data_IF_178015598035
#
_entry.id   IF_178015598035
#
_cell.length_a   1.000
_cell.length_b   1.000
_cell.length_c   1.000
_cell.angle_alpha   90.00
_cell.angle_beta   90.00
_cell.angle_gamma   90.00
#
_symmetry.space_group_name_H-M   'P 1'
#
loop_
_entity.id
_entity.type
_entity.pdbx_description
1 polymer ?
#
# COMPACT_ATOMS: atom_id res chain seq x y z
N UNK A 1 -43.33 -80.28 -14.27
CA UNK A 1 -42.73 -81.28 -13.54
C UNK A 1 -40.99 -81.40 -13.28
N UNK A 2 -40.54 -80.81 -12.03
CA UNK A 2 -38.90 -80.59 -11.67
C UNK A 2 -38.75 -78.95 -12.09
N UNK A 3 -37.97 -78.88 -11.44
CA UNK A 3 -37.84 -78.67 -9.81
C UNK A 3 -36.86 -77.20 -9.02
N UNK A 4 -36.32 -77.14 -7.98
CA UNK A 4 -36.13 -75.90 -7.32
C UNK A 4 -35.08 -75.52 -7.11
N UNK A 5 -34.38 -74.35 -7.30
CA UNK A 5 -33.01 -74.10 -6.38
C UNK A 5 -33.49 -72.29 -5.99
N UNK A 6 -32.17 -72.29 -4.57
CA UNK A 6 -31.86 -71.18 -4.10
C UNK A 6 -30.48 -70.61 -3.56
N UNK A 7 -30.43 -69.66 -3.54
CA UNK A 7 -30.42 -68.38 -2.54
C UNK A 7 -29.97 -67.45 -3.44
N UNK A 8 -28.96 -66.88 -2.73
CA UNK A 8 -29.10 -65.24 -3.13
C UNK A 8 -27.09 -64.62 -3.20
N UNK A 9 -27.25 -63.33 -3.72
CA UNK A 9 -26.44 -62.36 -3.08
C UNK A 9 -24.68 -62.31 -3.29
N UNK A 10 -24.49 -61.35 -3.60
CA UNK A 10 -23.02 -60.63 -3.81
C UNK A 10 -23.13 -58.92 -3.95
N UNK A 11 -23.10 -58.41 -2.52
CA UNK A 11 -22.80 -57.20 -3.19
C UNK A 11 -21.18 -56.80 -3.67
N UNK A 12 -20.93 -55.35 -4.43
CA UNK A 12 -19.57 -55.39 -4.60
C UNK A 12 -19.62 -53.91 -5.19
N UNK A 13 -19.18 -52.86 -5.15
CA UNK A 13 -18.50 -51.61 -5.63
C UNK A 13 -19.56 -50.72 -6.47
N UNK A 14 -20.48 -50.03 -6.62
CA UNK A 14 -20.25 -49.02 -5.99
C UNK A 14 -19.23 -47.65 -7.08
N UNK A 15 -19.61 -47.43 -7.54
CA UNK A 15 -18.96 -45.75 -8.67
C UNK A 15 -18.90 -44.77 -7.29
N UNK A 16 -17.49 -44.49 -7.26
CA UNK A 16 -17.38 -43.46 -6.73
C UNK A 16 -17.48 -41.83 -7.51
N UNK A 17 -18.36 -41.46 -7.18
CA UNK A 17 -18.49 -40.38 -7.79
C UNK A 17 -17.67 -39.02 -7.91
N UNK A 18 -16.55 -39.35 -8.87
CA UNK A 18 -15.55 -38.55 -8.56
C UNK A 18 -15.57 -37.16 -8.02
N UNK A 19 -15.29 -37.31 -6.95
CA UNK A 19 -15.58 -35.44 -6.26
C UNK A 19 -14.93 -34.24 -6.89
N UNK A 20 -15.73 -33.86 -7.68
CA UNK A 20 -15.60 -32.60 -8.59
C UNK A 20 -15.71 -31.45 -7.36
N UNK A 21 -14.50 -31.40 -6.66
CA UNK A 21 -14.39 -29.92 -5.83
C UNK A 21 -14.59 -28.90 -6.17
N UNK A 22 -15.85 -28.41 -6.55
CA UNK A 22 -16.32 -27.23 -7.11
C UNK A 22 -15.56 -26.35 -5.92
N UNK A 23 -14.42 -25.44 -6.61
CA UNK A 23 -13.45 -24.83 -6.12
C UNK A 23 -15.08 -22.92 -5.54
N UNK A 24 -15.63 -23.09 -4.51
CA UNK A 24 -16.14 -22.45 -4.38
C UNK A 24 -15.75 -21.19 -4.16
N UNK A 25 -16.89 -19.81 -4.34
CA UNK A 25 -16.06 -18.46 -4.83
C UNK A 25 -15.21 -17.84 -4.14
N UNK A 26 -15.10 -18.38 -2.57
CA UNK A 26 -14.52 -17.77 -1.54
C UNK A 26 -12.60 -18.64 -2.17
N UNK A 27 -12.73 -19.38 -2.55
CA UNK A 27 -11.11 -19.82 -2.97
C UNK A 27 -11.12 -19.27 -4.05
N UNK A 28 -11.30 -18.61 -4.46
CA UNK A 28 -11.32 -17.51 -5.93
C UNK A 28 -10.78 -16.15 -5.39
N UNK A 29 -11.24 -15.73 -4.76
CA UNK A 29 -11.42 -14.41 -4.03
C UNK A 29 -10.32 -14.62 -2.97
N UNK A 30 -9.52 -15.26 -2.30
CA UNK A 30 -8.50 -15.61 -1.28
C UNK A 30 -7.61 -15.45 -2.45
N UNK A 31 -7.39 -16.43 -3.54
CA UNK A 31 -6.10 -16.49 -4.55
C UNK A 31 -5.89 -15.15 -5.18
N UNK A 32 -6.53 -14.58 -5.59
CA UNK A 32 -6.60 -13.26 -6.11
C UNK A 32 -6.06 -12.23 -5.75
N UNK A 33 -6.30 -11.87 -3.94
CA UNK A 33 -5.91 -11.31 -2.59
C UNK A 33 -4.52 -11.34 -2.78
N UNK A 34 -4.10 -12.87 -2.07
CA UNK A 34 -2.80 -13.11 -2.21
C UNK A 34 -1.68 -12.86 -3.59
N UNK A 35 -2.24 -12.95 -4.48
CA UNK A 35 -1.91 -12.43 -6.39
C UNK A 35 -1.56 -11.09 -5.87
N UNK A 36 -2.53 -9.83 -5.73
CA UNK A 36 -2.20 -8.53 -5.55
C UNK A 36 -1.42 -7.94 -4.71
N UNK A 37 -1.11 -8.56 -3.57
CA UNK A 37 -0.19 -8.63 -2.29
C UNK A 37 1.19 -8.99 -2.82
N UNK A 38 0.70 -10.10 -3.05
CA UNK A 38 2.63 -10.70 -3.65
C UNK A 38 3.25 -9.75 -4.89
N UNK A 39 2.27 -9.08 -5.85
CA UNK A 39 2.71 -8.54 -6.87
C UNK A 39 2.98 -7.04 -6.42
N UNK A 40 2.21 -6.38 -5.23
CA UNK A 40 2.88 -5.17 -5.04
C UNK A 40 4.10 -5.02 -3.86
N UNK A 41 4.16 -5.93 -3.12
CA UNK A 41 5.49 -6.83 -2.12
C UNK A 41 6.39 -6.84 -3.46
N UNK A 42 6.74 -7.48 -4.79
CA UNK A 42 7.60 -7.73 -5.51
C UNK A 42 8.26 -6.16 -5.75
N UNK A 43 6.86 -5.15 -6.44
CA UNK A 43 7.02 -4.03 -7.11
C UNK A 43 8.02 -3.05 -5.86
N UNK A 44 7.47 -3.22 -4.35
CA UNK A 44 8.11 -2.25 -3.68
C UNK A 44 9.44 -2.58 -3.19
N UNK A 45 9.90 -4.08 -3.70
CA UNK A 45 11.31 -4.70 -3.28
C UNK A 45 11.85 -3.92 -4.40
N UNK A 46 11.70 -4.30 -5.45
CA UNK A 46 12.52 -3.85 -6.80
C UNK A 46 12.55 -2.52 -6.84
N UNK A 47 11.71 -1.61 -6.43
CA UNK A 47 11.42 0.17 -6.25
C UNK A 47 12.87 0.16 -5.16
N UNK A 48 12.96 -0.06 -3.91
CA UNK A 48 13.79 -0.04 -3.14
C UNK A 48 15.09 -0.70 -3.60
N UNK A 49 15.22 -1.90 -3.99
CA UNK A 49 16.55 -2.04 -4.99
C UNK A 49 16.76 -1.25 -5.87
N UNK A 50 16.02 -0.45 -6.80
CA UNK A 50 16.22 0.83 -7.62
C UNK A 50 17.04 1.61 -7.14
N UNK A 51 16.16 2.09 -6.02
CA UNK A 51 17.04 3.34 -5.20
C UNK A 51 18.30 3.00 -4.63
N UNK A 52 18.33 2.03 -4.05
CA UNK A 52 19.79 1.52 -3.80
C UNK A 52 21.04 1.52 -4.33
N UNK A 53 20.88 0.71 -5.77
CA UNK A 53 21.61 0.44 -6.33
C UNK A 53 22.57 2.22 -7.42
N UNK A 54 20.84 2.96 -7.72
CA UNK A 54 20.83 4.39 -7.98
C UNK A 54 21.82 4.97 -6.99
N UNK A 55 20.96 4.73 -5.59
CA UNK A 55 22.18 5.83 -4.53
C UNK A 55 23.71 5.24 -4.36
N UNK A 56 24.02 4.07 -4.01
CA UNK A 56 25.07 3.41 -4.24
C UNK A 56 26.12 3.79 -5.07
N UNK A 57 25.47 3.86 -6.93
CA UNK A 57 26.84 4.37 -7.93
C UNK A 57 26.59 5.71 -7.81
N UNK A 58 26.39 6.43 -6.78
CA UNK A 58 26.87 7.81 -7.05
C UNK A 58 28.29 7.92 -5.50
N UNK A 59 29.11 8.16 -6.00
CA UNK A 59 30.34 8.20 -4.69
C UNK A 59 29.86 9.36 -3.65
N UNK A 60 29.98 8.73 -2.36
CA UNK A 60 29.79 9.81 -1.35
C UNK A 60 28.53 9.72 -0.46
N UNK A 61 27.94 9.18 -1.57
CA UNK A 61 26.35 9.45 -1.27
C UNK A 61 25.54 8.58 -0.22
N UNK A 62 24.88 9.20 0.77
CA UNK A 62 24.24 8.49 1.28
C UNK A 62 22.81 8.57 1.33
N UNK A 63 21.70 6.94 1.29
CA UNK A 63 20.60 7.17 1.01
C UNK A 63 19.91 7.53 2.58
N UNK A 64 20.42 7.26 3.59
CA UNK A 64 19.73 7.84 4.56
C UNK A 64 19.78 8.82 4.84
N UNK A 65 20.71 9.73 4.86
CA UNK A 65 21.22 11.68 4.74
C UNK A 65 20.31 12.15 3.60
N UNK A 66 20.24 13.09 3.98
CA UNK A 66 20.24 14.75 3.19
C UNK A 66 21.54 15.34 2.99
N UNK A 67 22.13 15.26 1.59
CA UNK A 67 23.11 16.07 1.22
C UNK A 67 23.29 17.03 2.38
N UNK A 68 24.39 18.16 2.41
CA UNK A 68 24.83 19.09 3.11
C UNK A 68 24.12 20.21 3.63
N UNK A 69 23.04 19.60 4.48
CA UNK A 69 22.15 19.82 5.79
C UNK A 69 22.57 19.66 6.96
N UNK A 70 23.13 20.88 7.71
CA UNK A 70 23.27 20.29 9.12
C UNK A 70 22.00 19.94 9.44
N UNK A 71 22.12 18.74 10.61
CA UNK A 71 21.23 17.86 11.16
C UNK A 71 20.61 18.86 12.63
N UNK A 72 19.39 19.56 12.12
CA UNK A 72 18.27 20.20 12.78
C UNK A 72 17.92 19.44 14.11
N UNK A 73 18.13 17.88 13.73
CA UNK A 73 17.66 16.79 14.77
C UNK A 73 18.59 15.61 14.71
N UNK A 74 19.57 15.70 15.63
CA UNK A 74 21.04 15.10 15.84
C UNK A 74 20.21 13.28 16.64
N UNK A 75 19.86 12.61 14.93
CA UNK A 75 19.66 11.34 15.45
C UNK A 75 18.18 10.72 14.86
N UNK A 76 18.26 9.52 14.57
CA UNK A 76 17.50 8.85 14.43
C UNK A 76 15.72 8.67 15.05
N UNK A 77 16.07 9.27 16.56
CA UNK A 77 15.25 9.52 17.57
C UNK A 77 13.95 10.48 16.80
N UNK A 78 14.86 12.10 16.65
CA UNK A 78 14.34 13.27 16.61
C UNK A 78 13.65 13.00 15.26
N UNK A 79 14.64 12.11 14.05
CA UNK A 79 13.43 12.12 12.43
C UNK A 79 12.30 11.58 12.97
N UNK A 80 12.47 10.44 13.31
CA UNK A 80 10.60 9.62 14.03
C UNK A 80 10.30 10.20 14.21
N UNK A 81 10.62 10.99 15.45
CA UNK A 81 9.88 12.12 16.23
C UNK A 81 8.62 12.95 15.42
N UNK A 82 9.84 13.50 14.28
CA UNK A 82 9.29 14.61 13.26
C UNK A 82 8.20 14.04 12.52
N UNK A 83 8.89 12.72 11.63
CA UNK A 83 7.63 11.85 10.90
C UNK A 83 6.52 11.66 11.97
N UNK A 84 6.58 10.87 12.68
CA UNK A 84 5.18 11.00 13.40
C UNK A 84 4.39 12.18 13.53
N UNK A 85 4.89 12.84 14.02
CA UNK A 85 3.95 14.30 14.07
C UNK A 85 3.50 14.69 12.79
N UNK A 86 4.88 14.62 11.97
CA UNK A 86 4.10 15.07 10.68
C UNK A 86 2.86 14.09 9.90
N UNK A 87 2.91 12.92 10.17
CA UNK A 87 2.12 12.09 9.67
C UNK A 87 0.73 12.27 10.71
N UNK A 88 0.75 12.50 11.88
CA UNK A 88 0.02 12.38 12.59
C UNK A 88 -1.13 13.84 12.30
N UNK A 89 -0.37 15.12 11.73
CA UNK A 89 -0.71 15.99 11.16
C UNK A 89 -1.77 15.76 9.81
N UNK A 90 -1.14 15.21 9.27
CA UNK A 90 -1.60 15.07 7.64
C UNK A 90 -2.81 13.41 8.16
N UNK A 91 -3.02 12.82 8.93
CA UNK A 91 -3.99 12.64 9.15
C UNK A 91 -5.28 13.19 9.33
N UNK A 92 -5.09 14.06 10.31
CA UNK A 92 -5.55 14.76 11.32
C UNK A 92 -6.42 15.63 9.78
N UNK A 93 -5.69 16.23 8.74
CA UNK A 93 -6.28 16.87 7.73
C UNK A 93 -7.27 16.10 6.97
N UNK A 94 -6.67 14.88 6.68
CA UNK A 94 -6.84 14.03 5.78
C UNK A 94 -8.24 13.52 6.31
N UNK A 95 -8.83 13.38 7.47
CA UNK A 95 -9.88 12.53 7.92
C UNK A 95 -11.02 14.15 8.24
N UNK A 96 -10.59 15.27 8.55
CA UNK A 96 -11.16 16.43 8.81
C UNK A 96 -11.54 16.50 7.13
N UNK A 97 -10.92 16.81 6.15
CA UNK A 97 -11.18 16.86 4.20
C UNK A 97 -12.22 15.78 4.36
N UNK A 98 -12.26 14.33 4.76
CA UNK A 98 -13.10 13.37 4.29
C UNK A 98 -14.72 13.58 4.78
N UNK A 99 -14.33 14.35 6.04
CA UNK A 99 -15.42 14.17 7.03
C UNK A 99 -16.48 16.04 6.48
N UNK A 100 -15.47 16.67 5.95
CA UNK A 100 -16.25 17.96 5.79
C UNK A 100 -16.62 18.58 4.27
N UNK A 101 -16.07 17.27 3.09
CA UNK A 101 -16.24 17.58 2.53
C UNK A 101 -16.65 16.74 1.40
N UNK A 102 -17.76 16.17 1.00
CA UNK A 102 -18.34 15.60 -0.49
C UNK A 102 -17.33 15.28 -1.66
N UNK A 103 -16.41 16.07 -1.69
CA UNK A 103 -15.66 15.77 -2.90
C UNK A 103 -14.15 14.63 -1.85
N UNK A 104 -13.62 15.14 -0.54
CA UNK A 104 -12.83 14.26 -0.01
C UNK A 104 -13.49 12.68 0.29
N UNK A 105 -15.14 12.85 0.58
CA UNK A 105 -16.01 11.54 0.93
C UNK A 105 -15.77 10.27 -0.44
N UNK A 106 -16.57 11.30 -1.46
CA UNK A 106 -16.08 10.52 -2.94
C UNK A 106 -14.62 9.93 -3.13
N UNK A 107 -14.09 10.25 -3.18
CA UNK A 107 -12.19 10.30 -3.22
C UNK A 107 -11.85 8.93 -2.67
N UNK A 108 -12.28 9.61 -1.18
CA UNK A 108 -12.14 7.71 -0.18
C UNK A 108 -13.04 6.45 -0.80
N UNK A 109 -14.13 6.94 -0.86
CA UNK A 109 -15.09 5.31 -1.81
C UNK A 109 -14.27 5.05 -3.08
N UNK A 110 -14.00 5.78 -3.65
CA UNK A 110 -13.41 5.31 -5.23
C UNK A 110 -12.03 5.03 -4.81
N UNK A 111 -10.99 5.35 -3.76
CA UNK A 111 -10.17 4.61 -3.56
C UNK A 111 -10.17 3.07 -2.82
N UNK A 112 -11.13 3.36 -1.71
CA UNK A 112 -11.73 2.05 -1.25
C UNK A 112 -12.13 0.90 -2.27
N UNK A 113 -12.51 1.23 -3.15
CA UNK A 113 -13.27 0.20 -4.18
C UNK A 113 -12.36 -0.66 -4.65
N UNK A 114 -10.75 0.27 -4.82
CA UNK A 114 -9.88 -0.86 -4.85
C UNK A 114 -9.32 -1.86 -4.08
N UNK A 115 -9.78 -1.71 -2.91
CA UNK A 115 -8.94 -2.28 -1.42
C UNK A 115 -9.61 -2.76 -1.01
N UNK A 116 -11.08 -3.27 -1.17
CA UNK A 116 -11.91 -4.15 -1.17
C UNK A 116 -11.71 -6.00 -0.97
N UNK A 117 -11.87 -6.72 0.39
CA UNK A 117 -10.94 -7.73 0.48
C UNK A 117 -9.99 -7.95 1.19
N UNK A 118 -9.01 -6.87 1.07
CA UNK A 118 -7.78 -6.51 1.60
C UNK A 118 -7.98 -6.26 3.13
N UNK A 119 -6.96 -7.09 3.63
CA UNK A 119 -7.18 -7.31 5.44
C UNK A 119 -6.80 -5.93 6.18
N UNK A 120 -6.98 -6.31 7.24
CA UNK A 120 -6.02 -5.03 8.08
C UNK A 120 -4.46 -5.31 8.55
N UNK A 121 -4.32 -6.45 8.62
CA UNK A 121 -2.75 -7.04 8.60
C UNK A 121 -1.81 -6.92 7.02
N UNK A 122 -2.48 -6.98 5.68
CA UNK A 122 -2.26 -6.73 4.53
C UNK A 122 -2.22 -5.26 4.21
N UNK A 123 -3.40 -4.47 4.58
CA UNK A 123 -2.89 -2.94 4.29
C UNK A 123 -1.98 -2.66 5.58
N UNK A 124 -2.03 -2.97 6.55
CA UNK A 124 -0.38 -2.50 7.54
C UNK A 124 0.85 -3.09 6.71
N UNK A 125 1.24 -4.22 6.00
CA UNK A 125 1.92 -4.81 5.46
C UNK A 125 2.22 -3.94 4.11
N UNK A 126 1.49 -3.91 3.34
CA UNK A 126 1.75 -2.77 2.67
C UNK A 126 1.84 -1.18 2.27
N UNK A 127 1.54 -0.49 3.73
CA UNK A 127 1.78 0.71 4.29
C UNK A 127 3.15 0.50 4.71
N UNK A 128 3.65 -0.09 5.51
CA UNK A 128 5.38 -0.34 5.40
C UNK A 128 6.04 -0.43 4.45
N UNK A 129 5.77 -1.46 3.31
CA UNK A 129 6.46 -2.10 1.96
C UNK A 129 6.53 -0.69 1.23
N UNK A 130 5.42 0.11 0.64
CA UNK A 130 5.10 1.83 -0.35
C UNK A 130 5.93 2.31 0.79
N UNK A 131 5.67 2.86 1.72
CA UNK A 131 6.56 3.77 2.44
C UNK A 131 8.10 3.73 2.93
N UNK A 132 8.41 3.06 3.01
CA UNK A 132 9.87 2.53 2.50
C UNK A 132 10.26 2.70 1.34
N UNK A 133 9.61 1.65 0.51
CA UNK A 133 10.59 1.81 -0.76
C UNK A 133 10.32 3.19 -1.73
N UNK A 134 9.09 3.58 -1.37
CA UNK A 134 9.20 5.20 -2.08
C UNK A 134 9.64 6.06 -1.62
N UNK A 135 9.74 6.50 -0.52
CA UNK A 135 10.64 7.10 0.27
C UNK A 135 12.16 6.80 0.13
N UNK A 136 12.64 5.44 0.02
CA UNK A 136 14.21 5.19 -0.58
C UNK A 136 14.35 5.78 -2.08
N UNK A 137 12.96 5.61 -2.96
CA UNK A 137 13.45 6.08 -4.18
C UNK A 137 13.19 7.62 -4.70
N UNK A 138 12.01 8.11 -4.35
CA UNK A 138 11.93 9.86 -4.20
C UNK A 138 12.84 10.59 -3.72
N UNK A 139 12.96 10.42 -2.06
CA UNK A 139 13.48 11.39 -1.23
C UNK A 139 15.03 10.49 -1.05
N UNK A 140 15.58 9.67 -1.04
CA UNK A 140 16.76 8.57 -0.80
C UNK A 140 17.73 8.97 -2.35
N UNK A 141 16.68 8.58 -3.38
CA UNK A 141 17.59 8.79 -5.06
C UNK A 141 17.62 9.52 -5.63
N UNK A 142 15.97 10.28 -5.86
CA UNK A 142 15.99 10.74 -6.75
C UNK A 142 15.70 12.62 -6.75
N UNK A 143 15.01 13.13 -5.22
CA UNK A 143 14.92 14.09 -5.02
C UNK A 143 16.82 15.25 -4.65
N UNK A 144 17.42 13.84 -4.43
CA UNK A 144 19.14 14.81 -4.63
C UNK A 144 19.59 14.98 -5.88
N UNK A 145 18.99 14.22 -6.71
CA UNK A 145 19.10 14.11 -8.22
C UNK A 145 18.75 15.67 -9.03
N UNK A 146 17.14 15.68 -8.98
CA UNK A 146 16.10 16.61 -9.09
C UNK A 146 15.66 17.57 -8.67
N UNK A 147 16.15 18.07 -7.23
CA UNK A 147 15.09 18.39 -6.40
C UNK A 147 14.01 18.32 -5.94
N UNK A 148 13.56 18.79 -4.84
CA UNK A 148 12.20 18.73 -4.26
C UNK A 148 10.89 18.86 -4.65
N UNK A 149 11.06 19.83 -5.89
CA UNK A 149 9.90 20.17 -6.98
C UNK A 149 9.91 19.10 -7.59
N UNK A 150 10.75 18.84 -8.76
CA UNK A 150 10.71 17.80 -9.44
C UNK A 150 10.05 16.63 -8.78
N UNK A 151 10.68 15.78 -7.76
CA UNK A 151 10.35 14.84 -6.94
C UNK A 151 9.24 14.65 -6.64
N UNK A 152 8.50 15.60 -5.83
CA UNK A 152 7.14 15.77 -5.71
C UNK A 152 5.92 15.91 -6.84
N UNK A 153 6.62 16.29 -7.92
CA UNK A 153 5.76 16.31 -9.17
C UNK A 153 5.56 14.92 -9.79
N UNK A 154 6.79 14.70 -9.73
CA UNK A 154 6.96 12.85 -9.79
C UNK A 154 6.97 12.03 -9.43
N UNK A 155 6.30 12.49 -7.89
CA UNK A 155 5.68 11.79 -6.67
C UNK A 155 3.92 11.44 -7.13
N UNK A 156 3.27 12.51 -7.12
CA UNK A 156 2.02 12.98 -7.67
C UNK A 156 1.92 12.30 -8.97
N UNK A 157 2.50 12.05 -10.01
CA UNK A 157 2.73 11.74 -11.13
C UNK A 157 2.47 10.14 -11.08
N UNK A 158 3.21 9.29 -10.26
CA UNK A 158 3.20 8.11 -10.09
C UNK A 158 1.49 7.55 -9.32
N UNK A 159 1.28 8.77 -8.48
CA UNK A 159 -0.15 8.50 -7.97
C UNK A 159 -1.45 8.44 -8.98
N UNK A 160 -1.10 9.11 -10.46
CA UNK A 160 -2.05 9.57 -11.47
C UNK A 160 -2.65 8.13 -11.67
N UNK A 161 -3.79 7.86 -11.18
CA UNK A 161 -5.14 6.78 -12.17
C UNK A 161 -5.57 7.72 -13.22
N UNK A 162 -5.52 7.11 -14.70
CA UNK A 162 -6.12 8.09 -15.75
C UNK A 162 -7.96 7.87 -15.46
N UNK A 163 -8.70 8.05 -14.65
CA UNK A 163 -9.43 8.25 -14.02
C UNK A 163 -10.06 9.33 -13.72
N UNK A 164 -11.03 10.51 -13.61
CA UNK A 164 -10.98 12.09 -13.75
C UNK A 164 -11.41 12.31 -12.19
N UNK A 165 -11.86 11.45 -11.53
CA UNK A 165 -12.54 11.28 -10.14
C UNK A 165 -11.12 11.04 -9.16
N UNK A 166 -9.74 10.48 -9.68
CA UNK A 166 -8.67 10.29 -9.27
C UNK A 166 -7.46 11.35 -9.19
N UNK A 167 -7.84 12.68 -9.93
CA UNK A 167 -6.66 13.74 -10.03
C UNK A 167 -6.99 14.35 -8.79
N UNK A 168 -8.06 14.65 -7.80
CA UNK A 168 -7.40 14.99 -6.53
C UNK A 168 -6.83 14.09 -5.52
N UNK A 169 -7.00 12.82 -5.81
CA UNK A 169 -5.79 12.34 -5.03
C UNK A 169 -4.40 12.28 -5.53
N UNK A 170 -3.79 12.42 -6.82
CA UNK A 170 -3.18 12.91 -7.88
C UNK A 170 -2.23 14.20 -7.10
N UNK A 171 -3.24 15.47 -7.15
CA UNK A 171 -3.18 16.46 -6.18
C UNK A 171 -2.58 16.35 -4.96
N UNK A 172 -3.42 15.74 -4.05
CA UNK A 172 -3.10 15.35 -2.73
C UNK A 172 -1.34 14.56 -2.38
N UNK A 173 -1.63 13.73 -3.48
CA UNK A 173 -0.08 12.85 -3.41
C UNK A 173 1.08 14.03 -3.62
N UNK A 174 1.23 15.45 -4.92
CA UNK A 174 2.22 16.16 -4.94
C UNK A 174 1.94 16.58 -3.85
N UNK A 175 0.83 16.86 -2.56
CA UNK A 175 1.22 18.21 -1.85
C UNK A 175 1.74 17.07 -0.52
N UNK A 176 1.67 16.04 -0.38
CA UNK A 176 2.26 14.97 0.63
C UNK A 176 3.41 14.84 -0.15
N UNK A 177 4.14 14.92 -1.69
CA UNK A 177 5.07 15.00 -2.45
C UNK A 177 6.20 16.01 -1.22
N UNK A 178 5.92 17.25 -1.57
CA UNK A 178 6.31 18.11 -0.97
C UNK A 178 6.06 18.13 0.44
N UNK A 179 5.70 17.68 1.41
CA UNK A 179 5.45 17.84 2.76
C UNK A 179 6.60 16.86 3.37
N UNK A 180 6.59 15.53 2.70
CA UNK A 180 7.90 14.42 3.19
C UNK A 180 8.77 14.78 2.61
N UNK A 181 9.05 15.90 1.35
CA UNK A 181 10.61 16.40 0.26
C UNK A 181 11.13 17.02 1.33
N UNK A 182 9.90 18.25 1.74
CA UNK A 182 10.73 19.12 2.70
C UNK A 182 11.17 18.22 3.97
N UNK A 183 10.31 17.59 4.96
CA UNK A 183 10.99 16.88 5.78
C UNK A 183 12.05 16.50 6.18
N UNK A 184 11.89 15.34 4.44
CA UNK A 184 13.76 15.06 4.75
C UNK A 184 14.53 15.98 4.28
N UNK A 185 14.49 17.02 3.70
CA UNK A 185 15.44 18.36 3.90
C UNK A 185 15.67 18.98 5.36
N UNK A 186 14.82 19.01 5.77
CA UNK A 186 14.39 19.83 7.46
C UNK A 186 15.39 19.08 8.85
N UNK A 187 14.80 17.63 8.56
CA UNK A 187 15.45 17.30 9.42
C UNK A 187 16.98 16.09 8.81
N UNK A 188 16.59 15.68 7.90
CA UNK A 188 18.24 15.69 7.29
C UNK A 188 18.18 14.24 7.17
N UNK A 189 16.96 13.43 7.14
CA UNK A 189 17.16 12.12 7.54
C UNK A 189 15.90 11.16 7.21
N UNK A 190 16.11 10.06 6.71
CA UNK A 190 15.12 9.54 5.74
C UNK A 190 14.04 9.01 6.41
N UNK A 191 14.31 8.58 7.83
CA UNK A 191 13.48 7.69 8.69
C UNK A 191 12.16 8.63 8.63
N UNK A 192 12.54 10.20 8.86
CA UNK A 192 11.31 11.35 9.15
C UNK A 192 9.99 10.75 7.96
N UNK A 193 10.50 11.12 6.57
CA UNK A 193 9.11 10.90 5.73
C UNK A 193 8.58 9.34 5.98
N UNK A 194 9.76 8.49 6.07
CA UNK A 194 9.77 7.19 5.92
C UNK A 194 8.09 7.29 7.27
N UNK A 195 8.55 7.42 8.38
CA UNK A 195 7.72 7.45 9.49
C UNK A 195 5.95 7.99 9.35
N UNK A 196 6.43 9.23 8.32
CA UNK A 196 4.91 9.91 8.07
C UNK A 196 3.92 9.13 7.08
N UNK A 197 4.84 8.43 6.09
CA UNK A 197 4.37 7.89 5.37
C UNK A 197 3.97 6.30 5.34
N UNK A 198 4.34 5.79 5.91
CA UNK A 198 3.94 4.53 6.44
C UNK A 198 2.73 4.85 7.98
N UNK A 199 2.70 5.88 8.47
CA UNK A 199 1.70 6.06 9.30
C UNK A 199 0.11 6.58 8.74
N UNK A 200 0.83 7.19 7.95
CA UNK A 200 -0.89 7.59 6.70
C UNK A 200 -0.65 6.48 6.07
N UNK A 201 -0.26 5.68 5.56
CA UNK A 201 -1.12 4.49 4.84
C UNK A 201 -1.39 3.34 5.80
N UNK A 202 -0.75 2.88 7.22
CA UNK A 202 -1.12 2.02 7.80
C UNK A 202 -2.34 2.46 8.41
N UNK A 203 -2.57 3.68 8.25
CA UNK A 203 -3.99 4.27 9.27
C UNK A 203 -4.93 4.49 7.83
N UNK A 204 -4.61 4.86 7.08
CA UNK A 204 -6.04 5.47 5.58
C UNK A 204 -5.97 3.60 4.99
N UNK A 205 -5.06 3.06 4.80
CA UNK A 205 -5.52 1.77 3.72
C UNK A 205 -6.54 0.54 4.42
N UNK A 206 -6.07 0.42 5.85
CA UNK A 206 -7.36 -0.56 6.51
C UNK A 206 -8.67 0.30 6.86
N UNK A 207 -8.28 1.37 6.75
CA UNK A 207 -10.12 1.99 6.90
C UNK A 207 -10.42 2.75 5.47
N UNK A 208 -10.29 2.34 4.71
CA UNK A 208 -10.56 2.99 3.27
C UNK A 208 -10.71 1.33 2.69
N UNK A 209 -10.27 0.13 2.90
CA UNK A 209 -10.69 -0.76 2.89
C UNK A 209 -12.14 -1.80 3.36
N UNK A 210 -11.71 -1.08 4.65
CA UNK A 210 -13.06 -1.07 5.84
C UNK A 210 -14.31 -0.62 5.34
N UNK A 211 -14.34 0.68 5.22
CA UNK A 211 -15.05 1.20 4.52
C UNK A 211 -16.31 1.00 3.21
N UNK A 212 -15.12 0.16 2.18
CA UNK A 212 -15.85 -0.29 0.98
C UNK A 212 -16.59 -1.35 1.53
N UNK A 213 -16.23 -2.22 2.30
CA UNK A 213 -16.57 -3.82 2.95
C UNK A 213 -18.51 -3.23 3.27
N UNK A 214 -18.39 -2.15 4.35
CA UNK A 214 -19.31 -1.68 4.83
C UNK A 214 -20.81 -1.09 3.76
N UNK A 215 -19.89 -0.34 2.80
CA UNK A 215 -20.46 0.03 1.78
C UNK A 215 -21.65 -1.28 0.86
N UNK A 216 -20.40 -2.27 0.30
CA UNK A 216 -20.89 -3.62 -0.22
C UNK A 216 -21.97 -4.77 0.31
N UNK A 217 -21.70 -4.32 1.74
CA UNK A 217 -22.77 -4.83 2.36
C UNK A 217 -24.02 -4.51 2.89
N UNK A 218 -23.98 -2.96 2.36
CA UNK A 218 -25.36 -2.08 2.73
C UNK A 218 -26.18 -1.50 1.50
N UNK A 219 -25.88 -1.81 0.25
CA UNK A 219 -26.43 -1.41 -0.85
C UNK A 219 -27.03 -2.34 -1.29
#
# INVERSE_FOLDING_TARGET
MGLFAHSPGIHMFGEDPKHEREKGPLSDEGADRDGFVRAALFFYGALGCIALVWRMSTPGASILHAPDHPTSFDGVGGALLAGLLVGGISLGLSEALTRLSDLGESLADTLGESLVGISTADGILLAFASGVAEEMFFRGALQPTVGLVWASVLFGACHFLPRKELVLWSVYAVAMGFALGWLFEATGHLVAPMAAHVLVNAVNLPRLARRAEERSRGG
#
